data_IF_666432522438
#
_entry.id   IF_666432522438
#
_cell.length_a   1.000
_cell.length_b   1.000
_cell.length_c   1.000
_cell.angle_alpha   90.00
_cell.angle_beta   90.00
_cell.angle_gamma   90.00
#
_symmetry.space_group_name_H-M   'P 1'
#
loop_
_entity.id
_entity.type
_entity.pdbx_description
1 polymer ?
#
# COMPACT_ATOMS: atom_id res chain seq x y z
N UNK A 1 1.20 -9.97 9.70
CA UNK A 1 -0.04 -9.36 9.40
C UNK A 1 0.12 -10.16 7.69
N UNK A 2 -0.60 -10.88 7.32
CA UNK A 2 -0.60 -11.35 5.88
C UNK A 2 -1.41 -9.61 4.82
N UNK A 3 -0.54 -9.35 4.59
CA UNK A 3 -1.19 -7.78 3.63
C UNK A 3 -2.43 -8.60 2.14
N UNK A 4 -3.85 -8.61 2.20
CA UNK A 4 -4.43 -9.46 1.49
C UNK A 4 -4.10 -8.85 -0.23
N UNK A 5 -4.14 -9.52 -0.60
CA UNK A 5 -4.14 -9.07 -2.91
C UNK A 5 -5.36 -7.80 -3.18
N UNK A 6 -6.20 -7.96 -1.93
CA UNK A 6 -7.30 -7.35 -2.05
C UNK A 6 -7.08 -5.55 -1.54
N UNK A 7 -6.29 -5.36 -0.26
CA UNK A 7 -5.75 -4.00 -0.24
C UNK A 7 -4.63 -3.69 -0.74
N UNK A 8 -3.56 -4.52 -1.59
CA UNK A 8 -2.52 -4.36 -2.33
C UNK A 8 -3.31 -3.44 -3.29
N UNK A 9 -4.51 -4.61 -3.75
CA UNK A 9 -5.25 -3.89 -5.14
C UNK A 9 -5.92 -2.60 -4.86
N UNK A 10 -6.89 -2.16 -3.90
CA UNK A 10 -7.40 -1.24 -2.87
C UNK A 10 -6.24 0.30 -3.08
N UNK A 11 -5.17 -0.06 -1.89
CA UNK A 11 -4.32 0.86 -2.66
C UNK A 11 -3.45 1.56 -3.65
N UNK A 12 -3.29 0.37 -4.85
CA UNK A 12 -3.32 0.53 -5.93
C UNK A 12 -4.06 1.54 -7.05
N UNK A 13 -5.30 1.42 -6.54
CA UNK A 13 -6.63 2.25 -6.79
C UNK A 13 -6.11 3.76 -6.44
N UNK A 14 -6.21 3.81 -5.55
CA UNK A 14 -6.05 4.80 -5.00
C UNK A 14 -4.76 5.84 -5.08
N UNK A 15 -3.68 5.60 -4.97
CA UNK A 15 -2.46 5.79 -5.20
C UNK A 15 -1.75 6.26 -6.82
N UNK A 16 -2.32 4.98 -7.67
CA UNK A 16 -1.48 4.85 -9.29
C UNK A 16 -0.51 4.10 -9.07
N UNK A 17 -0.11 3.73 -7.81
CA UNK A 17 1.66 3.49 -7.61
C UNK A 17 1.63 1.53 -8.42
N UNK A 18 2.29 1.37 -8.39
CA UNK A 18 3.47 -0.25 -8.50
C UNK A 18 2.74 -1.08 -7.80
N UNK A 19 2.47 -2.18 -7.93
CA UNK A 19 1.89 -3.56 -7.50
C UNK A 19 2.82 -3.41 -6.33
N UNK A 20 4.46 -3.55 -6.68
CA UNK A 20 5.15 -3.96 -5.63
C UNK A 20 5.49 -3.14 -4.64
N UNK A 21 5.19 -1.17 -4.74
CA UNK A 21 5.51 -0.24 -3.86
C UNK A 21 4.15 -0.58 -2.94
N UNK A 22 3.18 -0.85 -3.61
CA UNK A 22 2.08 -0.85 -2.64
C UNK A 22 1.75 -2.32 -1.35
N UNK A 23 2.33 -3.06 -2.58
CA UNK A 23 2.56 -4.23 -1.35
C UNK A 23 3.66 -3.58 -0.34
N UNK A 24 4.85 -3.37 -0.60
CA UNK A 24 6.18 -2.84 0.27
C UNK A 24 5.44 -1.96 1.73
N UNK A 25 4.66 -0.98 1.08
CA UNK A 25 3.98 -0.12 1.77
C UNK A 25 3.18 -0.36 3.05
N UNK A 26 2.11 -1.12 2.43
CA UNK A 26 0.85 -2.01 2.86
C UNK A 26 1.70 -2.78 4.16
N UNK A 27 3.26 -3.60 3.79
CA UNK A 27 3.95 -4.33 4.87
C UNK A 27 4.81 -3.66 5.94
N UNK A 28 5.42 -2.29 5.08
CA UNK A 28 5.87 -1.35 6.11
C UNK A 28 5.11 -0.98 7.28
N UNK A 29 4.08 -0.31 6.65
CA UNK A 29 2.46 0.20 7.51
C UNK A 29 1.98 -1.10 8.57
N UNK A 30 2.38 -1.80 8.32
CA UNK A 30 1.79 -3.18 9.13
C UNK A 30 -0.03 -3.23 9.02
N UNK A 31 -0.20 -3.18 7.62
CA UNK A 31 -1.24 -3.15 6.91
C UNK A 31 -2.45 -1.90 7.32
N UNK A 32 -1.80 -0.71 7.41
CA UNK A 32 -1.93 0.99 7.99
C UNK A 32 -2.15 1.50 6.67
N UNK A 33 -3.71 1.91 5.98
CA UNK A 33 -3.75 2.11 4.96
C UNK A 33 -3.02 3.62 4.57
N UNK A 34 -3.60 3.99 5.75
CA UNK A 34 -3.48 6.08 5.27
C UNK A 34 -2.29 6.38 5.44
N UNK A 35 -1.06 5.32 6.41
CA UNK A 35 0.45 5.53 6.23
C UNK A 35 0.73 4.77 5.50
N UNK A 36 -0.21 3.64 4.59
CA UNK A 36 0.23 3.32 3.22
C UNK A 36 0.89 4.07 2.09
N UNK A 37 -1.22 4.69 2.17
CA UNK A 37 -0.99 5.90 1.25
C UNK A 37 -0.29 7.48 1.50
N UNK A 38 0.56 7.26 2.39
CA UNK A 38 1.46 8.41 2.76
C UNK A 38 2.99 8.49 2.59
N UNK A 39 3.67 7.08 2.62
CA UNK A 39 4.73 6.63 1.96
C UNK A 39 4.72 6.05 0.64
N UNK A 40 3.82 6.52 -0.21
CA UNK A 40 3.53 6.45 -1.73
C UNK A 40 3.39 7.61 -2.11
N UNK A 41 2.80 8.62 -1.21
CA UNK A 41 2.95 9.88 -1.60
C UNK A 41 4.52 10.73 -1.61
N UNK A 42 4.63 10.53 -0.14
CA UNK A 42 6.20 11.10 0.11
C UNK A 42 7.71 10.62 -0.80
N UNK A 43 7.25 9.49 -2.16
CA UNK A 43 8.22 9.04 -2.26
C UNK A 43 8.20 9.37 -4.11
#
# INVERSE_FOLDING_TARGET
>A
MEISAQQIKELREATGAGFLDCKKALESANGDYDKAVEFLREK
#
